data_IF_125198304975
#
_entry.id   IF_125198304975
#
_cell.length_a   1.000
_cell.length_b   1.000
_cell.length_c   1.000
_cell.angle_alpha   90.00
_cell.angle_beta   90.00
_cell.angle_gamma   90.00
#
_symmetry.space_group_name_H-M   'P 1'
#
loop_
_entity.id
_entity.type
_entity.pdbx_description
1 polymer ?
#
# COMPACT_ATOMS: atom_id res chain seq x y z
N UNK A 1 65.64 51.57 -7.40
CA UNK A 1 65.18 52.38 -8.11
C UNK A 1 63.61 52.24 -7.32
N UNK A 2 62.98 53.37 -7.06
CA UNK A 2 61.74 53.44 -6.31
C UNK A 2 60.27 52.89 -5.82
N UNK A 3 60.12 52.89 -4.33
CA UNK A 3 58.46 53.58 -4.15
C UNK A 3 57.75 53.42 -4.60
N UNK A 4 56.43 53.56 -4.07
CA UNK A 4 56.03 53.62 -2.54
C UNK A 4 54.49 53.22 -2.26
N UNK A 5 53.94 52.98 -1.43
CA UNK A 5 52.43 53.83 -1.03
C UNK A 5 51.27 52.70 -1.28
N UNK A 6 50.28 52.64 -0.40
CA UNK A 6 50.15 52.67 0.65
C UNK A 6 49.24 52.16 1.66
N UNK A 7 48.93 52.47 2.91
CA UNK A 7 48.16 52.24 3.90
C UNK A 7 46.23 51.37 3.16
N UNK A 8 45.90 50.94 4.07
CA UNK A 8 45.21 50.88 5.42
C UNK A 8 43.68 50.97 4.90
N UNK A 9 42.48 50.65 5.43
CA UNK A 9 41.31 50.72 5.99
C UNK A 9 40.21 49.61 5.83
N UNK A 10 40.04 49.70 7.64
CA UNK A 10 38.97 48.33 7.97
C UNK A 10 37.68 48.76 7.10
N UNK A 11 36.85 47.68 7.23
CA UNK A 11 35.61 47.76 7.81
C UNK A 11 34.47 46.40 7.29
N UNK A 12 34.57 45.88 8.26
CA UNK A 12 32.96 45.23 8.81
C UNK A 12 32.19 44.36 7.42
N UNK A 13 32.12 43.46 7.12
CA UNK A 13 30.68 42.86 7.37
C UNK A 13 30.41 41.61 8.10
N UNK A 14 30.00 41.81 9.31
CA UNK A 14 29.37 40.84 10.08
C UNK A 14 28.05 41.52 9.92
N UNK A 15 27.21 40.35 9.69
CA UNK A 15 25.60 40.17 9.96
C UNK A 15 24.87 40.33 8.39
N UNK A 16 24.28 39.18 7.79
CA UNK A 16 23.32 38.77 8.50
C UNK A 16 23.43 36.97 8.05
N UNK A 17 23.85 36.23 9.36
CA UNK A 17 23.44 34.89 9.58
C UNK A 17 22.43 34.41 10.00
N UNK A 18 20.78 34.26 9.42
CA UNK A 18 19.42 34.34 9.93
C UNK A 18 19.52 32.64 10.60
N UNK A 19 19.97 32.86 11.89
CA UNK A 19 20.16 31.50 12.52
C UNK A 19 18.58 31.87 12.82
N UNK A 20 17.84 30.99 12.16
CA UNK A 20 16.78 30.40 13.14
C UNK A 20 16.73 30.26 14.18
N UNK A 21 17.06 30.53 15.07
CA UNK A 21 17.21 30.09 16.31
C UNK A 21 15.52 28.93 16.54
N UNK A 22 15.61 27.97 16.42
CA UNK A 22 14.43 26.92 16.51
C UNK A 22 13.83 26.91 18.09
N UNK A 23 13.57 27.90 18.72
CA UNK A 23 13.52 27.92 20.16
C UNK A 23 12.65 26.48 20.17
N UNK A 24 13.44 26.29 21.79
CA UNK A 24 12.67 24.66 21.83
C UNK A 24 11.49 24.90 22.76
N UNK A 25 10.48 23.99 22.85
CA UNK A 25 8.89 23.85 22.94
C UNK A 25 8.93 24.84 24.54
N UNK A 26 9.68 24.34 25.40
CA UNK A 26 10.04 25.17 26.63
C UNK A 26 10.63 27.03 26.65
N UNK A 27 11.12 27.13 25.64
CA UNK A 27 11.69 28.25 25.72
C UNK A 27 10.35 29.22 25.27
N UNK A 28 9.30 28.42 24.59
CA UNK A 28 7.71 29.14 23.83
C UNK A 28 7.20 29.23 24.95
N UNK A 29 7.02 28.93 25.92
CA UNK A 29 6.26 29.19 27.33
C UNK A 29 5.03 28.13 27.25
N UNK A 30 5.27 26.96 26.79
CA UNK A 30 4.34 26.03 26.74
C UNK A 30 4.63 24.52 28.14
N UNK A 31 3.84 24.23 28.95
CA UNK A 31 3.87 23.26 29.57
C UNK A 31 3.80 22.22 29.35
N UNK A 32 5.36 21.76 29.29
CA UNK A 32 5.69 20.50 28.64
C UNK A 32 5.29 19.34 29.53
N UNK A 33 4.90 19.80 30.70
CA UNK A 33 4.23 18.67 31.37
C UNK A 33 3.22 18.32 30.69
N UNK A 34 2.34 19.33 30.72
CA UNK A 34 0.64 18.93 30.55
C UNK A 34 0.59 18.48 28.92
N UNK A 35 1.77 18.39 28.08
CA UNK A 35 1.82 18.38 26.76
C UNK A 35 2.20 16.83 26.88
N UNK A 36 3.19 16.76 27.82
CA UNK A 36 3.36 15.08 27.81
C UNK A 36 2.96 13.93 29.01
N UNK A 37 2.07 14.62 29.64
CA UNK A 37 0.76 14.17 30.00
C UNK A 37 -0.26 13.94 28.66
N UNK A 38 -0.51 14.63 28.33
CA UNK A 38 -1.59 14.59 26.84
C UNK A 38 -0.79 13.81 25.96
N UNK A 39 0.31 14.05 25.70
CA UNK A 39 0.94 12.78 25.14
C UNK A 39 0.97 11.09 25.75
N UNK A 40 0.92 11.16 27.15
CA UNK A 40 0.93 9.92 27.76
C UNK A 40 -0.57 9.33 28.12
N UNK A 41 -1.71 10.43 27.40
CA UNK A 41 -2.92 9.62 27.58
C UNK A 41 -3.00 9.68 26.30
N UNK A 42 -3.11 10.25 24.95
CA UNK A 42 -2.69 9.73 24.36
C UNK A 42 -1.99 8.38 23.54
N UNK A 43 -1.91 7.88 24.46
CA UNK A 43 -1.47 6.62 24.08
C UNK A 43 -1.51 6.20 22.67
N UNK A 44 -0.67 6.87 21.33
CA UNK A 44 -0.79 6.69 20.09
C UNK A 44 -1.18 4.84 20.10
N UNK A 45 -1.72 4.23 20.19
CA UNK A 45 -1.75 2.98 19.67
C UNK A 45 -1.19 2.44 18.85
N UNK A 46 0.38 2.12 19.53
CA UNK A 46 1.05 1.34 18.34
C UNK A 46 0.75 0.12 17.70
N UNK A 47 0.33 0.20 16.67
CA UNK A 47 -0.23 -0.96 15.92
C UNK A 47 1.17 -1.55 15.50
N UNK A 48 1.33 -3.04 15.63
CA UNK A 48 2.30 -3.83 15.30
C UNK A 48 2.31 -4.42 13.71
N UNK A 49 3.24 -4.91 12.75
CA UNK A 49 2.80 -5.43 11.51
C UNK A 49 2.00 -6.20 11.87
N UNK A 50 2.52 -7.07 12.38
CA UNK A 50 1.15 -8.25 12.53
C UNK A 50 -0.43 -7.98 12.80
N UNK A 51 -0.28 -7.35 13.24
CA UNK A 51 -1.51 -6.44 13.23
C UNK A 51 -2.39 -5.30 12.37
N UNK A 52 -1.13 -5.58 11.57
CA UNK A 52 -1.60 -4.21 9.87
C UNK A 52 -1.62 -6.00 9.27
N UNK A 53 -1.28 -6.75 9.06
CA UNK A 53 -1.29 -8.00 8.36
C UNK A 53 -2.37 -8.86 8.41
N UNK A 54 -3.09 -9.02 9.82
CA UNK A 54 -4.19 -9.60 10.33
C UNK A 54 -5.29 -9.10 9.97
N UNK A 55 -5.28 -7.78 9.82
CA UNK A 55 -6.45 -6.74 9.30
C UNK A 55 -6.79 -7.01 8.42
N UNK A 56 -5.50 -6.78 7.25
CA UNK A 56 -5.73 -7.11 5.54
C UNK A 56 -6.33 -7.87 5.71
N UNK A 57 -5.85 -9.33 5.99
CA UNK A 57 -6.26 -10.82 5.81
C UNK A 57 -7.42 -10.87 5.98
N UNK A 58 -7.60 -10.71 6.88
CA UNK A 58 -9.66 -11.01 7.78
C UNK A 58 -10.34 -9.91 7.08
N UNK A 59 -10.30 -8.43 6.76
CA UNK A 59 -11.13 -7.87 5.97
C UNK A 59 -11.10 -8.02 4.37
N UNK A 60 -9.72 -8.36 4.19
CA UNK A 60 -9.50 -9.01 2.27
C UNK A 60 -10.02 -10.19 2.00
N UNK A 61 -10.23 -11.07 3.09
CA UNK A 61 -10.99 -12.39 3.05
C UNK A 61 -12.45 -12.30 2.65
N UNK A 62 -13.35 -11.71 3.34
CA UNK A 62 -14.65 -11.02 3.54
C UNK A 62 -14.95 -10.39 2.32
N UNK A 63 -13.82 -9.57 1.48
CA UNK A 63 -14.38 -8.91 0.58
C UNK A 63 -13.94 -10.25 -0.78
N UNK A 64 -13.49 -10.68 -0.52
CA UNK A 64 -12.94 -11.57 -1.42
C UNK A 64 -14.36 -12.77 -2.24
N UNK A 65 -14.71 -13.26 -0.90
CA UNK A 65 -16.11 -13.76 -0.97
C UNK A 65 -17.08 -13.00 -0.89
N UNK A 66 -17.28 -11.74 -1.15
CA UNK A 66 -18.39 -11.47 -1.31
C UNK A 66 -18.09 -10.55 -3.28
N UNK A 67 -17.08 -10.46 -3.47
CA UNK A 67 -16.52 -10.36 -5.07
C UNK A 67 -16.41 -11.63 -5.66
N UNK A 68 -16.49 -12.45 -5.18
CA UNK A 68 -16.58 -13.83 -5.96
C UNK A 68 -17.63 -14.88 -6.10
N UNK A 69 -18.29 -14.54 -5.32
CA UNK A 69 -19.88 -14.55 -5.16
C UNK A 69 -20.87 -13.91 -6.38
N UNK A 70 -19.93 -12.82 -6.20
CA UNK A 70 -20.79 -11.96 -7.47
C UNK A 70 -20.90 -11.79 -8.76
N UNK A 71 -19.29 -11.92 -8.80
CA UNK A 71 -18.40 -12.78 -10.11
C UNK A 71 -19.13 -13.89 -10.32
N UNK A 72 -19.48 -14.63 -9.41
CA UNK A 72 -19.91 -16.38 -10.08
C UNK A 72 -21.05 -16.21 -10.51
N UNK A 73 -22.19 -15.41 -10.04
CA UNK A 73 -23.60 -15.22 -10.22
C UNK A 73 -23.61 -14.74 -11.44
N UNK A 74 -22.48 -14.15 -12.24
CA UNK A 74 -22.81 -13.28 -13.51
C UNK A 74 -22.43 -13.70 -14.36
N UNK A 75 -21.58 -14.67 -13.94
CA UNK A 75 -20.57 -15.87 -15.24
C UNK A 75 -22.00 -16.49 -15.31
N UNK A 76 -23.07 -17.11 -14.85
CA UNK A 76 -23.49 -17.76 -15.51
C UNK A 76 -24.64 -17.11 -16.40
N UNK A 77 -24.61 -16.64 -16.92
CA UNK A 77 -24.78 -15.43 -17.68
C UNK A 77 -24.52 -14.93 -18.96
N UNK A 78 -23.22 -14.77 -18.81
CA UNK A 78 -22.59 -13.93 -19.45
C UNK A 78 -21.03 -14.21 -19.40
N UNK A 79 -20.29 -13.91 -20.52
CA UNK A 79 -18.97 -14.39 -20.21
C UNK A 79 -18.26 -13.31 -19.51
N UNK A 80 -16.86 -13.77 -18.98
CA UNK A 80 -16.10 -13.46 -17.69
C UNK A 80 -15.62 -11.72 -18.22
N UNK A 81 -15.32 -11.39 -19.38
CA UNK A 81 -15.09 -9.78 -19.77
C UNK A 81 -15.97 -8.98 -19.68
N UNK A 82 -16.87 -9.77 -19.47
CA UNK A 82 -18.80 -8.96 -19.78
C UNK A 82 -18.91 -8.68 -18.27
N UNK A 83 -18.56 -9.64 -17.31
CA UNK A 83 -19.09 -9.76 -15.78
C UNK A 83 -17.91 -8.50 -14.91
N UNK A 84 -16.56 -8.59 -15.44
CA UNK A 84 -15.84 -7.75 -14.81
C UNK A 84 -16.19 -6.22 -15.35
N UNK A 85 -16.74 -6.09 -16.46
CA UNK A 85 -17.56 -4.78 -16.08
C UNK A 85 -18.31 -4.31 -15.74
N UNK A 86 -19.39 -5.33 -15.85
CA UNK A 86 -20.73 -5.28 -14.59
C UNK A 86 -20.73 -5.21 -13.24
N UNK A 87 -19.74 -5.94 -12.88
CA UNK A 87 -19.37 -5.57 -11.29
C UNK A 87 -18.30 -4.56 -10.93
N UNK A 88 -17.88 -4.12 -11.65
CA UNK A 88 -16.87 -2.92 -11.43
C UNK A 88 -17.45 -1.93 -10.55
N UNK A 89 -18.85 -1.01 -10.62
CA UNK A 89 -19.17 -0.25 -10.22
C UNK A 89 -19.77 -0.81 -8.65
N UNK A 90 -19.92 -2.14 -8.01
CA UNK A 90 -19.87 -2.75 -6.93
C UNK A 90 -18.70 -3.24 -6.46
N UNK A 91 -17.39 -3.22 -7.13
CA UNK A 91 -15.95 -3.07 -6.62
C UNK A 91 -15.92 -1.90 -6.06
N UNK A 92 -15.83 -0.85 -7.02
CA UNK A 92 -15.70 0.77 -7.18
C UNK A 92 -16.65 0.69 -5.46
N UNK A 93 -17.48 0.49 -5.04
CA UNK A 93 -18.44 1.17 -3.77
C UNK A 93 -17.83 0.18 -2.48
N UNK A 94 -16.65 -0.79 -2.88
CA UNK A 94 -16.43 -1.67 -1.70
C UNK A 94 -15.28 -0.99 -1.88
N UNK A 95 -14.42 -0.78 -2.42
CA UNK A 95 -13.10 -0.42 -2.47
C UNK A 95 -13.09 0.93 -1.94
N UNK A 96 -14.01 2.42 -1.90
CA UNK A 96 -14.63 3.69 -1.45
C UNK A 96 -14.88 3.22 -0.08
N UNK A 97 -15.38 2.29 0.37
CA UNK A 97 -15.57 2.22 1.60
C UNK A 97 -15.15 1.30 2.44
N UNK A 98 -14.13 0.62 1.66
CA UNK A 98 -12.87 0.01 3.06
C UNK A 98 -11.46 0.63 2.64
N UNK A 99 -11.37 1.76 1.32
CA UNK A 99 -10.14 1.98 1.41
C UNK A 99 -8.95 1.59 0.61
N UNK A 100 -9.50 0.65 -0.22
CA UNK A 100 -8.15 0.00 -0.94
C UNK A 100 -8.49 0.14 -2.60
N UNK A 101 -7.25 -0.12 -3.24
CA UNK A 101 -7.55 -0.25 -4.85
C UNK A 101 -7.56 -1.37 -5.33
N UNK A 102 -7.79 -1.91 -6.34
CA UNK A 102 -8.03 -3.31 -6.88
C UNK A 102 -7.76 -3.22 -8.20
N UNK A 103 -6.72 -4.55 -8.11
CA UNK A 103 -6.77 -4.67 -10.04
C UNK A 103 -7.63 -6.46 -10.13
N UNK A 104 -7.86 -6.63 -11.41
CA UNK A 104 -8.06 -8.37 -11.45
C UNK A 104 -7.05 -8.58 -12.91
N UNK A 105 -6.42 -9.32 -12.40
CA UNK A 105 -4.92 -9.99 -12.66
C UNK A 105 -5.47 -11.55 -13.77
N UNK A 106 -5.32 -11.29 -14.82
CA UNK A 106 -5.23 -12.53 -15.54
C UNK A 106 -3.61 -12.79 -16.01
N UNK A 107 -3.59 -14.19 -16.64
CA UNK A 107 -2.02 -14.39 -16.78
C UNK A 107 -1.60 -14.06 -17.52
N UNK A 108 -1.85 -13.31 -18.92
CA UNK A 108 -1.28 -12.35 -19.10
C UNK A 108 -0.66 -11.02 -18.71
N UNK A 109 -1.76 -10.58 -17.60
CA UNK A 109 -1.65 -9.53 -16.48
C UNK A 109 -0.34 -9.30 -15.88
N UNK A 110 -0.56 -11.07 -14.99
CA UNK A 110 1.24 -11.04 -14.11
C UNK A 110 2.22 -10.95 -15.36
N UNK A 111 2.57 -11.76 -16.53
CA UNK A 111 3.59 -11.95 -16.85
C UNK A 111 4.00 -10.03 -17.31
N UNK A 112 2.75 -8.88 -17.56
CA UNK A 112 3.23 -7.50 -17.73
C UNK A 112 3.51 -7.28 -16.30
N UNK A 113 3.16 -7.59 -15.25
CA UNK A 113 3.36 -7.13 -13.86
C UNK A 113 4.76 -7.55 -13.46
N UNK A 114 4.75 -8.89 -13.67
CA UNK A 114 6.70 -9.34 -13.68
C UNK A 114 7.41 -8.70 -14.13
N UNK A 115 7.68 -8.40 -15.75
CA UNK A 115 8.26 -7.47 -16.56
C UNK A 115 8.33 -5.96 -16.31
N UNK A 116 7.04 -5.47 -15.94
CA UNK A 116 6.77 -4.17 -15.01
C UNK A 116 7.59 -3.44 -13.63
N UNK A 117 7.65 -4.92 -12.69
CA UNK A 117 7.61 -4.72 -11.36
C UNK A 117 9.17 -3.99 -11.29
N UNK A 118 9.01 -2.88 -10.53
CA UNK A 118 9.94 -2.18 -10.49
C UNK A 118 10.75 -2.23 -8.72
N UNK A 119 10.51 -3.46 -8.36
CA UNK A 119 11.41 -3.82 -6.80
C UNK A 119 11.47 -5.24 -7.16
N UNK A 120 12.59 -6.24 -6.38
CA UNK A 120 12.92 -7.87 -6.56
C UNK A 120 11.74 -8.23 -5.70
N UNK A 121 11.10 -7.17 -4.54
CA UNK A 121 10.02 -8.37 -4.14
C UNK A 121 8.89 -8.47 -5.11
N UNK A 122 8.57 -7.63 -5.75
CA UNK A 122 7.49 -7.26 -6.72
C UNK A 122 7.86 -8.91 -7.89
N UNK A 123 8.67 -8.50 -8.38
CA UNK A 123 9.34 -9.43 -9.21
C UNK A 123 9.26 -10.56 -8.62
N UNK A 124 9.56 -11.12 -7.47
CA UNK A 124 9.44 -12.77 -7.01
C UNK A 124 8.16 -12.88 -6.40
N UNK A 125 7.71 -11.82 -6.41
CA UNK A 125 5.94 -12.23 -5.83
C UNK A 125 5.15 -12.33 -7.09
N UNK A 126 5.36 -12.04 -8.43
CA UNK A 126 4.72 -12.20 -9.71
C UNK A 126 5.33 -13.54 -10.10
N UNK A 127 6.52 -13.79 -10.28
CA UNK A 127 7.19 -15.17 -10.65
C UNK A 127 6.72 -15.97 -9.80
N UNK A 128 6.28 -16.50 -8.87
CA UNK A 128 5.85 -17.34 -8.05
C UNK A 128 4.27 -17.14 -8.30
N UNK A 129 3.76 -16.31 -8.12
CA UNK A 129 2.35 -16.26 -9.30
C UNK A 129 2.16 -17.02 -10.36
N UNK A 130 3.24 -16.89 -11.35
CA UNK A 130 3.43 -17.09 -12.88
C UNK A 130 3.73 -18.47 -12.87
N UNK A 131 4.48 -19.09 -11.92
CA UNK A 131 5.06 -20.37 -11.53
C UNK A 131 4.25 -21.26 -11.72
N UNK A 132 3.01 -21.23 -10.49
CA UNK A 132 1.81 -21.53 -9.46
C UNK A 132 1.35 -21.91 -11.12
N UNK A 133 0.25 -20.80 -11.98
CA UNK A 133 -0.57 -20.79 -12.70
C UNK A 133 0.02 -21.57 -13.91
N UNK A 134 1.16 -21.24 -14.24
CA UNK A 134 1.57 -22.11 -15.55
C UNK A 134 2.01 -23.79 -15.21
N UNK A 135 2.58 -24.37 -13.77
CA UNK A 135 2.12 -25.33 -13.47
C UNK A 135 1.08 -26.16 -13.11
N UNK A 136 0.10 -25.96 -13.05
CA UNK A 136 -1.43 -25.56 -12.65
C UNK A 136 -1.61 -26.23 -10.96
N UNK A 137 -0.75 -25.14 -10.50
CA UNK A 137 -0.86 -25.64 -8.79
C UNK A 137 -1.70 -24.40 -8.43
N UNK A 138 -2.17 -24.98 -6.85
CA UNK A 138 -3.24 -24.48 -6.25
C UNK A 138 -2.76 -22.79 -5.68
N UNK A 139 -3.32 -22.20 -6.20
CA UNK A 139 -3.19 -20.82 -5.81
C UNK A 139 -2.74 -20.26 -4.65
N UNK A 140 -2.18 -19.94 -3.44
CA UNK A 140 -2.54 -19.51 -2.38
C UNK A 140 -2.75 -17.74 -1.93
N UNK A 141 -3.78 -17.75 -0.96
CA UNK A 141 -3.49 -16.19 -0.37
C UNK A 141 -2.98 -15.70 -0.04
N UNK A 142 -2.34 -14.56 -0.43
CA UNK A 142 -1.05 -14.05 0.53
C UNK A 142 -1.59 -12.53 1.01
N UNK A 143 -0.38 -12.26 1.81
CA UNK A 143 -0.49 -10.81 2.20
C UNK A 143 0.67 -10.52 2.25
N UNK A 144 1.58 -8.93 1.59
CA UNK A 144 2.73 -8.81 1.75
C UNK A 144 2.71 -7.17 1.49
N UNK A 145 3.69 -6.77 2.38
CA UNK A 145 4.00 -5.55 2.96
C UNK A 145 5.01 -4.97 1.63
N UNK A 146 4.86 -3.96 0.76
CA UNK A 146 5.41 -3.67 0.06
C UNK A 146 6.14 -2.18 0.26
N UNK A 147 7.27 -2.39 0.75
CA UNK A 147 8.10 -1.25 1.63
C UNK A 147 8.14 0.41 1.05
N UNK A 148 8.30 -0.07 -0.31
CA UNK A 148 8.61 1.26 -1.02
C UNK A 148 7.02 1.90 -1.49
N UNK A 149 6.49 1.75 -1.23
CA UNK A 149 5.04 2.17 -1.54
C UNK A 149 4.40 2.49 -0.69
N UNK A 150 4.46 1.98 0.87
CA UNK A 150 3.93 1.28 2.26
C UNK A 150 2.50 0.93 2.03
N UNK A 151 2.67 -0.08 1.33
CA UNK A 151 1.11 -1.03 1.13
C UNK A 151 1.01 -1.76 1.54
N UNK A 152 -0.39 -2.22 1.91
CA UNK A 152 -0.64 -4.01 1.85
C UNK A 152 -1.02 -4.50 0.86
N UNK A 153 -0.58 -5.48 0.37
CA UNK A 153 -1.16 -6.42 -0.96
C UNK A 153 -1.64 -7.61 -0.64
N UNK A 154 -3.09 -7.83 -0.46
CA UNK A 154 -3.60 -9.07 -0.49
C UNK A 154 -3.99 -9.72 -1.73
N UNK A 155 -3.52 -10.68 -2.04
CA UNK A 155 -3.51 -11.41 -3.09
C UNK A 155 -4.08 -12.52 -2.89
N UNK A 156 -5.21 -12.57 -3.84
CA UNK A 156 -6.44 -14.07 -3.83
C UNK A 156 -6.80 -14.45 -5.03
N UNK A 157 -6.67 -16.14 -5.19
CA UNK A 157 -7.25 -16.67 -6.47
C UNK A 157 -8.76 -16.61 -6.69
N UNK A 158 -9.25 -16.22 -8.20
CA UNK A 158 -9.99 -16.53 -8.44
C UNK A 158 -10.68 -18.05 -9.18
N UNK A 159 -11.48 -18.64 -8.79
CA UNK A 159 -11.21 -20.05 -9.06
C UNK A 159 -13.09 -20.07 -9.52
N UNK A 160 -13.32 -21.09 -10.34
CA UNK A 160 -14.54 -20.93 -11.02
C UNK A 160 -14.57 -22.71 -10.96
N UNK A 161 -15.72 -22.70 -10.44
CA UNK A 161 -16.38 -24.38 -10.13
C UNK A 161 -17.47 -24.47 -11.39
N UNK A 162 -16.75 -24.29 -12.88
CA UNK A 162 -17.88 -24.87 -14.21
C UNK A 162 -17.56 -25.99 -14.60
N UNK A 163 -16.48 -26.63 -14.33
CA UNK A 163 -16.30 -28.24 -14.71
C UNK A 163 -15.60 -28.63 -13.49
N UNK A 164 -16.06 -29.79 -13.13
CA UNK A 164 -15.71 -30.59 -11.57
C UNK A 164 -14.01 -31.10 -12.16
N UNK A 165 -13.44 -31.19 -13.26
CA UNK A 165 -11.85 -31.69 -13.80
C UNK A 165 -10.93 -30.82 -13.33
N UNK A 166 -11.31 -29.01 -13.51
CA UNK A 166 -10.44 -28.19 -13.33
C UNK A 166 -10.45 -27.20 -12.70
N UNK A 167 -10.43 -27.28 -11.07
CA UNK A 167 -10.06 -26.76 -10.49
C UNK A 167 -9.15 -25.31 -10.34
N UNK A 168 -8.06 -24.96 -11.50
CA UNK A 168 -7.39 -24.28 -11.80
C UNK A 168 -8.11 -22.86 -11.98
N UNK A 169 -6.86 -22.06 -10.89
CA UNK A 169 -7.25 -20.48 -10.58
C UNK A 169 -7.06 -19.64 -11.82
N UNK A 170 -8.03 -19.25 -12.65
CA UNK A 170 -8.21 -18.40 -13.86
C UNK A 170 -7.21 -17.29 -13.79
N UNK A 171 -7.69 -16.62 -12.34
CA UNK A 171 -7.45 -15.32 -12.61
C UNK A 171 -6.87 -14.88 -10.86
N UNK A 172 -6.49 -13.76 -10.73
CA UNK A 172 -5.84 -13.32 -9.40
C UNK A 172 -6.33 -12.10 -8.85
N UNK A 173 -7.40 -11.87 -7.35
CA UNK A 173 -7.77 -10.13 -7.32
C UNK A 173 -6.55 -9.96 -6.78
N UNK A 174 -6.19 -8.72 -6.70
CA UNK A 174 -4.79 -7.82 -6.49
C UNK A 174 -5.77 -6.80 -5.36
N UNK A 175 -5.80 -6.85 -4.06
CA UNK A 175 -6.42 -5.71 -3.20
C UNK A 175 -5.40 -4.95 -2.50
N UNK A 176 -4.92 -3.94 -2.47
CA UNK A 176 -3.83 -2.56 -2.27
C UNK A 176 -4.60 -1.95 -1.39
N UNK A 177 -4.07 -1.81 -0.17
CA UNK A 177 -4.64 -1.39 0.79
C UNK A 177 -3.22 -0.72 1.65
N UNK A 178 -3.36 1.23 1.33
CA UNK A 178 -2.45 1.70 1.84
C UNK A 178 -2.11 1.99 3.40
N UNK A 179 -0.92 1.79 3.75
CA UNK A 179 -0.81 2.15 5.16
C UNK A 179 -1.56 2.71 6.27
N UNK A 180 -1.68 4.33 5.46
CA UNK A 180 -2.68 5.18 6.41
C UNK A 180 -3.97 4.82 6.02
N UNK A 181 -4.48 4.00 5.13
CA UNK A 181 -5.65 4.06 5.49
C UNK A 181 -6.59 2.63 6.27
N UNK A 182 -5.41 2.01 6.47
CA UNK A 182 -5.70 0.54 7.58
C UNK A 182 -5.13 1.60 9.09
N UNK A 183 -4.60 2.50 9.01
CA UNK A 183 -4.63 3.14 10.45
C UNK A 183 -5.54 3.91 10.87
N UNK A 184 -6.12 4.47 9.76
CA UNK A 184 -7.65 5.63 10.30
C UNK A 184 -8.54 4.27 11.03
N UNK A 185 -8.33 2.66 10.40
CA UNK A 185 -9.26 2.06 11.12
C UNK A 185 -8.56 1.27 12.34
N UNK A 186 -7.94 1.49 13.36
CA UNK A 186 -7.62 1.83 14.52
C UNK A 186 -7.94 2.79 15.65
N UNK A 187 -7.89 3.66 15.10
CA UNK A 187 -8.56 4.75 15.60
C UNK A 187 -9.81 4.97 15.85
#
# INVERSE_FOLDING_TARGET
MKRLFAWGWIAWLSTFGWSCEVKTIKEAGYDVEAIQEEIKLRKVKRITPAQFVAWVDEHSASVVVALNRRLEACMHQHPLADCEEQIRPYIDSLAAVHGFRYEFLTLKDLQSKHETASTEQEKQLWLAYLYDMEQGHDLQTNVQFIKERKEYWYTAPVVFYEDAESNAPVALWLLIFPQKEIVKRFN
#
